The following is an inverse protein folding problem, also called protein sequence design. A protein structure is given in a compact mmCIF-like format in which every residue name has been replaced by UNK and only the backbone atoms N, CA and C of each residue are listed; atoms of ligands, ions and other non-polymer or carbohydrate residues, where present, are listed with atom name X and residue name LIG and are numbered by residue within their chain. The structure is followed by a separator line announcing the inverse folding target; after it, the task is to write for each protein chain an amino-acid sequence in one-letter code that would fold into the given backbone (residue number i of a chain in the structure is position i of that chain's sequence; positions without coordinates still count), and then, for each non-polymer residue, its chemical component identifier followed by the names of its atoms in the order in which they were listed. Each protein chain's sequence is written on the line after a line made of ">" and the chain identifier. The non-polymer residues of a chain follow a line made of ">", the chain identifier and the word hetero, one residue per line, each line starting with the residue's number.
data_IF_685550886094
#
_entry.id   IF_685550886094
#
_cell.length_a   1.000
_cell.length_b   1.000
_cell.length_c   1.000
_cell.angle_alpha   90.00
_cell.angle_beta   90.00
_cell.angle_gamma   90.00
#
_symmetry.space_group_name_H-M   'P 1'
#
loop_
_entity.id
_entity.type
_entity.pdbx_description
1 polymer ?
2 non-polymer ?
3 water ?
#
# COMPACT_ATOMS: atom_id res chain seq x y z
N UNK A 1 18.42 12.99 -20.32
CA UNK A 1 17.15 13.37 -19.60
C UNK A 1 15.88 13.31 -20.51
N UNK A 2 14.76 13.81 -19.99
CA UNK A 2 13.36 13.54 -20.45
C UNK A 2 12.47 14.78 -20.14
N UNK A 3 13.04 15.67 -19.26
CA UNK A 3 12.72 17.09 -18.94
C UNK A 3 11.55 17.38 -18.00
N UNK A 5 9.59 15.02 -17.03
CA UNK A 5 9.39 13.84 -16.21
C UNK A 5 10.16 13.96 -14.90
N UNK A 6 9.40 13.90 -13.81
CA UNK A 6 9.92 14.07 -12.49
C UNK A 6 10.03 12.74 -11.73
N UNK A 7 10.93 12.72 -10.76
CA UNK A 7 11.11 11.60 -9.89
C UNK A 7 10.24 11.82 -8.65
N UNK A 8 9.34 10.87 -8.42
CA UNK A 8 8.60 10.82 -7.19
C UNK A 8 9.16 9.73 -6.29
N UNK A 9 9.38 10.03 -5.03
CA UNK A 9 9.73 8.96 -4.09
C UNK A 9 8.46 8.28 -3.58
N UNK A 10 8.53 6.96 -3.56
CA UNK A 10 7.56 6.16 -2.84
C UNK A 10 8.25 5.46 -1.71
N UNK A 11 7.81 5.76 -0.49
CA UNK A 11 8.45 5.28 0.68
C UNK A 11 7.49 4.41 1.55
N UNK A 12 7.93 3.17 1.82
CA UNK A 12 7.15 2.18 2.58
C UNK A 12 7.28 2.51 4.08
N UNK A 13 6.16 2.88 4.70
CA UNK A 13 6.15 3.31 6.11
C UNK A 13 5.55 2.10 6.80
N UNK A 14 6.38 1.38 7.53
CA UNK A 14 5.92 0.25 8.31
C UNK A 14 5.23 0.69 9.62
N UNK A 15 4.75 -0.22 10.46
CA UNK A 15 4.31 0.23 11.83
C UNK A 15 3.05 1.18 11.69
N UNK A 16 3.06 2.44 12.17
CA UNK A 16 1.99 3.49 11.89
C UNK A 16 2.17 4.83 12.68
N UNK A 17 3.31 4.97 13.40
CA UNK A 17 3.25 5.47 14.81
C UNK A 17 4.28 6.41 15.54
N UNK A 18 5.38 6.89 14.96
CA UNK A 18 6.33 6.08 14.26
C UNK A 18 7.22 6.65 13.20
N UNK A 19 7.16 5.92 12.11
CA UNK A 19 8.11 5.93 11.05
C UNK A 19 7.95 7.11 10.15
N UNK A 20 6.74 7.66 10.07
CA UNK A 20 6.56 8.84 9.21
C UNK A 20 7.38 10.06 9.78
N UNK A 21 7.40 10.17 11.09
CA UNK A 21 8.16 11.25 11.72
C UNK A 21 9.67 11.09 11.45
N UNK A 22 10.19 9.90 11.70
CA UNK A 22 11.56 9.59 11.32
C UNK A 22 11.88 9.87 9.87
N UNK A 23 10.97 9.57 8.91
CA UNK A 23 11.26 9.84 7.48
C UNK A 23 11.38 11.33 7.26
N UNK A 24 10.50 12.07 7.88
CA UNK A 24 10.56 13.54 7.67
C UNK A 24 11.78 14.12 8.37
N UNK A 25 12.18 13.48 9.45
CA UNK A 25 13.47 13.79 10.13
C UNK A 25 14.75 13.50 9.31
N UNK A 26 14.90 12.31 8.76
CA UNK A 26 15.90 12.04 7.68
C UNK A 26 15.98 13.13 6.60
N UNK A 27 14.87 13.49 6.01
CA UNK A 27 14.85 14.51 4.98
C UNK A 27 15.21 15.91 5.49
N UNK A 28 14.69 16.31 6.67
CA UNK A 28 15.06 17.57 7.30
C UNK A 28 16.56 17.71 7.55
N UNK A 29 17.17 16.60 7.99
CA UNK A 29 18.59 16.63 8.36
C UNK A 29 19.47 16.91 7.11
N UNK A 30 18.97 16.54 5.93
CA UNK A 30 19.70 16.76 4.70
C UNK A 30 19.41 18.13 4.05
N UNK A 31 18.56 18.94 4.71
CA UNK A 31 18.00 20.20 4.20
C UNK A 31 17.32 19.93 2.87
N UNK A 32 16.53 18.84 2.84
CA UNK A 32 15.73 18.48 1.70
C UNK A 32 14.35 18.96 1.99
N UNK A 33 13.86 19.84 1.11
CA UNK A 33 12.49 20.35 1.19
C UNK A 33 11.48 19.41 0.51
N UNK A 34 10.34 19.27 1.16
CA UNK A 34 9.20 18.56 0.60
C UNK A 34 8.33 19.56 -0.19
N UNK A 35 8.02 19.27 -1.44
CA UNK A 35 7.17 20.13 -2.28
C UNK A 35 5.72 19.74 -2.27
N UNK A 36 5.52 18.44 -2.21
CA UNK A 36 4.21 17.81 -2.42
C UNK A 36 4.32 16.39 -1.89
N UNK A 37 3.33 16.00 -1.12
CA UNK A 37 3.27 14.63 -0.74
C UNK A 37 1.84 14.17 -0.56
N UNK A 38 1.66 12.87 -0.43
CA UNK A 38 0.35 12.31 -0.43
C UNK A 38 0.65 10.95 0.15
N UNK A 39 -0.09 10.55 1.15
CA UNK A 39 0.10 9.21 1.63
C UNK A 39 -0.97 8.32 1.02
N UNK A 40 -0.56 7.21 0.38
CA UNK A 40 -1.55 6.19 0.01
C UNK A 40 -1.53 5.09 1.09
N UNK A 41 -2.54 5.02 1.97
CA UNK A 41 -2.49 4.18 3.18
C UNK A 41 -3.40 2.95 3.15
N UNK A 42 -3.02 1.93 3.91
CA UNK A 42 -3.98 0.91 4.23
C UNK A 42 -4.05 0.84 5.77
N UNK A 43 -4.82 -0.12 6.28
CA UNK A 43 -5.01 -0.31 7.71
C UNK A 43 -3.68 -0.53 8.48
N UNK A 44 -2.65 -1.00 7.83
CA UNK A 44 -1.50 -1.35 8.65
C UNK A 44 -0.38 -0.37 8.39
N UNK A 45 -0.20 0.03 7.12
CA UNK A 45 0.99 0.75 6.70
C UNK A 45 0.58 1.85 5.75
N UNK A 46 1.51 2.76 5.50
CA UNK A 46 1.32 3.70 4.41
C UNK A 46 2.38 3.68 3.37
N UNK A 47 2.06 4.24 2.24
CA UNK A 47 3.12 4.60 1.39
C UNK A 47 3.14 6.13 1.20
N UNK A 48 4.25 6.73 1.63
CA UNK A 48 4.46 8.11 1.36
C UNK A 48 4.92 8.32 -0.07
N UNK A 49 4.07 8.96 -0.84
CA UNK A 49 4.45 9.48 -2.13
C UNK A 49 4.86 10.92 -2.01
N UNK A 50 6.00 11.27 -2.61
CA UNK A 50 6.69 12.46 -2.20
C UNK A 50 7.39 13.10 -3.38
N UNK A 51 7.13 14.39 -3.54
CA UNK A 51 7.97 15.27 -4.38
C UNK A 51 8.93 16.07 -3.48
N UNK A 52 10.24 15.87 -3.64
CA UNK A 52 11.22 16.57 -2.81
C UNK A 52 12.17 17.48 -3.66
N UNK A 53 12.99 18.30 -2.98
CA UNK A 53 13.88 19.27 -3.68
C UNK A 53 15.11 18.65 -4.38
N UNK A 54 15.55 17.48 -3.89
CA UNK A 54 16.67 16.73 -4.46
C UNK A 54 16.37 15.22 -4.34
N UNK A 55 15.66 14.65 -5.34
CA UNK A 55 15.26 13.23 -5.17
C UNK A 55 16.40 12.20 -5.04
N UNK A 56 17.53 12.41 -5.70
CA UNK A 56 18.66 11.48 -5.64
C UNK A 56 19.36 11.49 -4.26
N UNK A 57 19.56 12.68 -3.72
CA UNK A 57 20.14 12.83 -2.37
C UNK A 57 19.16 12.23 -1.35
N UNK A 58 17.86 12.52 -1.50
CA UNK A 58 16.82 11.98 -0.63
C UNK A 58 16.75 10.48 -0.67
N UNK A 59 16.71 9.92 -1.85
CA UNK A 59 16.77 8.46 -2.01
C UNK A 59 17.96 7.79 -1.30
N UNK A 60 19.16 8.34 -1.47
CA UNK A 60 20.31 7.66 -0.86
C UNK A 60 20.31 7.78 0.68
N UNK A 61 19.89 8.94 1.20
CA UNK A 61 19.71 9.15 2.65
C UNK A 61 18.70 8.14 3.28
N UNK A 62 17.56 8.00 2.62
CA UNK A 62 16.58 7.03 3.02
C UNK A 62 17.07 5.59 2.99
N UNK A 63 17.70 5.12 1.90
CA UNK A 63 18.33 3.78 1.84
C UNK A 63 19.38 3.57 2.95
N UNK A 64 20.17 4.61 3.20
CA UNK A 64 21.19 4.62 4.26
C UNK A 64 20.56 4.43 5.65
N UNK A 65 19.37 5.02 5.84
CA UNK A 65 18.60 4.86 7.08
C UNK A 65 17.64 3.66 7.07
N UNK A 66 17.80 2.79 6.07
CA UNK A 66 17.16 1.47 5.99
C UNK A 66 15.68 1.55 5.66
N UNK A 67 15.27 2.63 4.98
CA UNK A 67 13.92 2.72 4.42
C UNK A 67 13.85 2.00 3.10
N UNK A 68 12.67 1.42 2.79
CA UNK A 68 12.39 0.91 1.48
C UNK A 68 11.78 2.07 0.64
N UNK A 69 12.48 2.49 -0.42
CA UNK A 69 12.08 3.61 -1.29
C UNK A 69 12.21 3.22 -2.72
N UNK A 70 11.28 3.66 -3.54
CA UNK A 70 11.32 3.40 -4.97
C UNK A 70 11.11 4.74 -5.61
N UNK A 71 11.59 4.93 -6.84
CA UNK A 71 11.32 6.16 -7.60
C UNK A 71 10.34 5.83 -8.72
N UNK A 72 9.38 6.72 -8.93
CA UNK A 72 8.37 6.59 -10.01
C UNK A 72 8.42 7.87 -10.83
N UNK A 73 8.16 7.77 -12.14
CA UNK A 73 8.08 8.92 -13.04
C UNK A 73 6.67 9.44 -12.85
N UNK A 74 6.54 10.74 -12.69
CA UNK A 74 5.29 11.49 -12.71
C UNK A 74 5.57 12.82 -13.48
N UNK A 75 4.50 13.54 -13.78
CA UNK A 75 4.60 14.85 -14.52
C UNK A 75 3.76 15.85 -13.72
N UNK A 76 4.28 17.06 -13.57
CA UNK A 76 3.62 18.16 -12.90
C UNK A 76 3.00 19.10 -13.92
N UNK A 77 1.78 19.58 -13.66
CA UNK A 77 1.16 20.60 -14.50
C UNK A 77 0.59 21.69 -13.61
N UNK A 78 0.35 22.84 -14.23
CA UNK A 78 -0.25 23.95 -13.57
C UNK A 78 -1.47 24.34 -14.38
N UNK A 79 -2.57 24.65 -13.71
CA UNK A 79 -3.71 25.21 -14.44
C UNK A 79 -4.35 26.33 -13.65
N UNK A 80 -5.27 27.06 -14.24
CA UNK A 80 -5.96 28.05 -13.39
C UNK A 80 -6.72 27.48 -12.17
N UNK A 81 -6.74 28.28 -11.10
CA UNK A 81 -7.45 27.89 -9.89
C UNK A 81 -8.87 28.39 -10.00
N UNK A 82 -9.59 27.83 -10.97
CA UNK A 82 -11.01 28.15 -11.19
C UNK A 82 -11.75 26.84 -11.46
N UNK A 83 -13.09 26.79 -11.19
CA UNK A 83 -13.90 25.62 -11.48
C UNK A 83 -13.78 25.14 -12.93
N UNK A 84 -13.63 23.82 -13.10
CA UNK A 84 -13.62 23.23 -14.44
C UNK A 84 -12.27 23.22 -15.14
N UNK A 85 -11.26 23.76 -14.46
CA UNK A 85 -9.98 23.98 -15.07
C UNK A 85 -9.29 22.63 -15.20
N UNK A 86 -9.27 21.87 -14.10
CA UNK A 86 -8.72 20.51 -14.12
C UNK A 86 -9.53 19.59 -15.05
N UNK A 87 -10.86 19.73 -15.02
CA UNK A 87 -11.81 19.07 -15.88
C UNK A 87 -11.42 19.13 -17.35
N UNK A 88 -10.92 20.30 -17.78
CA UNK A 88 -10.59 20.56 -19.19
C UNK A 88 -9.34 19.75 -19.54
N UNK A 89 -8.38 19.77 -18.64
CA UNK A 89 -7.19 18.98 -18.84
C UNK A 89 -7.50 17.48 -18.98
N UNK A 90 -8.36 16.96 -18.11
CA UNK A 90 -8.58 15.54 -17.98
C UNK A 90 -9.37 15.07 -19.22
N UNK A 91 -10.15 15.99 -19.77
CA UNK A 91 -10.98 15.71 -20.92
C UNK A 91 -10.08 15.67 -22.15
N UNK A 92 -9.06 16.53 -22.20
CA UNK A 92 -8.08 16.45 -23.28
C UNK A 92 -7.48 15.05 -23.19
N UNK A 93 -7.08 14.61 -22.00
CA UNK A 93 -6.35 13.35 -21.89
C UNK A 93 -7.24 12.20 -22.23
N UNK A 94 -8.43 12.19 -21.65
CA UNK A 94 -9.29 11.05 -21.89
C UNK A 94 -9.78 10.95 -23.37
N UNK A 95 -10.04 12.07 -24.04
CA UNK A 95 -10.34 12.10 -25.48
C UNK A 95 -9.26 11.43 -26.33
N UNK A 96 -8.04 11.37 -25.78
CA UNK A 96 -6.91 10.73 -26.47
C UNK A 96 -6.52 9.37 -25.88
N UNK A 97 -7.40 8.82 -25.03
CA UNK A 97 -7.18 7.51 -24.40
C UNK A 97 -6.05 7.44 -23.37
N UNK A 98 -5.70 8.59 -22.76
CA UNK A 98 -4.66 8.63 -21.74
C UNK A 98 -5.34 8.73 -20.36
N UNK A 99 -5.17 7.75 -19.50
CA UNK A 99 -5.91 7.81 -18.24
C UNK A 99 -4.99 8.05 -17.00
N UNK A 100 -5.59 8.53 -15.92
CA UNK A 100 -4.84 8.89 -14.71
C UNK A 100 -4.75 7.67 -13.81
N UNK A 101 -3.55 7.15 -13.46
CA UNK A 101 -3.51 6.07 -12.45
C UNK A 101 -3.72 6.66 -11.06
N UNK A 102 -3.03 7.75 -10.75
CA UNK A 102 -3.33 8.64 -9.61
C UNK A 102 -2.79 10.03 -9.89
N UNK A 104 -2.31 14.01 -7.36
CA UNK A 104 -2.58 14.75 -6.17
C UNK A 104 -2.31 16.20 -6.52
N UNK A 105 -3.01 17.12 -5.84
CA UNK A 105 -2.90 18.51 -6.18
C UNK A 105 -3.51 19.46 -5.18
N UNK A 106 -2.97 20.69 -5.14
CA UNK A 106 -3.46 21.75 -4.24
C UNK A 106 -3.59 23.00 -5.10
N UNK A 107 -4.53 23.86 -4.75
CA UNK A 107 -4.55 25.23 -5.23
C UNK A 107 -3.44 26.05 -4.58
N UNK A 108 -2.71 26.80 -5.41
CA UNK A 108 -1.66 27.72 -4.99
C UNK A 108 -2.01 29.12 -5.55
N UNK A 109 -2.68 29.88 -4.68
CA UNK A 109 -3.27 31.16 -5.00
C UNK A 109 -4.09 31.14 -6.31
N UNK A 110 -3.56 31.75 -7.37
CA UNK A 110 -4.25 31.86 -8.62
C UNK A 110 -4.13 30.65 -9.58
N UNK A 111 -3.20 29.73 -9.29
CA UNK A 111 -3.07 28.51 -10.10
C UNK A 111 -3.22 27.29 -9.20
N UNK A 112 -3.08 26.11 -9.78
CA UNK A 112 -3.14 24.89 -9.02
C UNK A 112 -2.05 24.02 -9.60
N UNK A 113 -1.33 23.32 -8.75
CA UNK A 113 -0.25 22.44 -9.14
C UNK A 113 -0.75 21.01 -9.07
N UNK A 114 -0.50 20.23 -10.10
CA UNK A 114 -1.03 18.88 -10.15
C UNK A 114 0.11 17.95 -10.50
N UNK A 115 0.29 16.91 -9.68
CA UNK A 115 1.16 15.79 -10.00
C UNK A 115 0.36 14.61 -10.51
N UNK A 116 0.77 14.14 -11.68
CA UNK A 116 0.10 13.06 -12.36
C UNK A 116 0.95 11.87 -12.60
N UNK A 117 0.40 10.69 -12.32
CA UNK A 117 0.98 9.41 -12.83
C UNK A 117 -0.02 8.86 -13.88
N UNK A 118 0.29 9.09 -15.17
CA UNK A 118 -0.53 8.71 -16.29
C UNK A 118 -0.37 7.24 -16.69
N UNK A 119 -1.36 6.73 -17.40
CA UNK A 119 -1.29 5.41 -17.98
C UNK A 119 -0.11 5.25 -18.98
N UNK A 120 0.18 6.31 -19.72
CA UNK A 120 1.26 6.25 -20.70
C UNK A 120 1.99 7.58 -20.59
N UNK A 122 4.76 8.95 -22.33
CA UNK A 122 5.07 9.61 -23.61
C UNK A 122 3.77 10.22 -24.20
N UNK A 123 2.67 9.48 -24.22
CA UNK A 123 1.43 10.02 -24.79
C UNK A 123 0.81 11.18 -23.99
N UNK A 124 0.91 11.09 -22.66
CA UNK A 124 0.36 12.10 -21.79
C UNK A 124 1.05 13.43 -22.10
N UNK A 125 2.40 13.41 -22.16
CA UNK A 125 3.13 14.65 -22.35
C UNK A 125 2.84 15.24 -23.74
N UNK A 126 2.68 14.37 -24.72
CA UNK A 126 2.36 14.77 -26.09
C UNK A 126 1.08 15.59 -26.13
N UNK A 127 0.00 15.02 -25.58
CA UNK A 127 -1.36 15.65 -25.55
C UNK A 127 -1.31 17.02 -24.85
N UNK A 128 -0.67 17.06 -23.69
CA UNK A 128 -0.64 18.25 -22.87
C UNK A 128 0.06 19.38 -23.60
N UNK A 129 1.20 19.08 -24.23
CA UNK A 129 1.97 20.08 -25.00
C UNK A 129 1.11 20.60 -26.20
N UNK A 130 0.53 19.64 -26.92
CA UNK A 130 -0.41 19.87 -28.03
C UNK A 130 -1.56 20.79 -27.60
N UNK A 131 -2.17 20.51 -26.45
CA UNK A 131 -3.28 21.33 -25.98
C UNK A 131 -2.82 22.56 -25.16
N UNK A 132 -1.51 22.90 -25.25
CA UNK A 132 -1.02 24.12 -24.62
C UNK A 132 -1.30 24.17 -23.10
N UNK A 133 -1.29 23.01 -22.44
CA UNK A 133 -1.34 22.91 -20.96
C UNK A 133 0.02 23.34 -20.34
N UNK A 134 0.05 24.16 -19.26
CA UNK A 134 1.30 24.49 -18.61
C UNK A 134 1.87 23.22 -17.97
N UNK A 135 2.93 22.66 -18.53
CA UNK A 135 3.58 21.53 -17.89
C UNK A 135 4.59 22.17 -16.99
N UNK A 136 4.95 21.47 -15.92
CA UNK A 136 6.10 21.93 -15.08
C UNK A 136 7.37 21.14 -15.44
N UNK A 137 8.49 21.82 -15.61
CA UNK A 137 9.79 21.13 -15.72
C UNK A 137 9.96 20.34 -14.42
N UNK A 138 10.66 19.19 -14.44
CA UNK A 138 10.83 18.43 -13.17
C UNK A 138 11.44 19.37 -12.13
N UNK A 139 12.42 20.17 -12.54
CA UNK A 139 13.10 21.11 -11.65
C UNK A 139 12.17 22.16 -11.05
N UNK A 140 11.13 22.59 -11.76
CA UNK A 140 10.10 23.50 -11.21
C UNK A 140 9.33 22.84 -10.08
N UNK A 141 8.99 21.59 -10.29
CA UNK A 141 8.31 20.79 -9.32
C UNK A 141 9.14 20.60 -8.02
N UNK A 142 10.42 20.28 -8.16
CA UNK A 142 11.32 20.15 -7.00
C UNK A 142 11.60 21.43 -6.15
N UNK A 143 11.16 22.59 -6.62
CA UNK A 143 11.43 23.85 -5.87
C UNK A 143 10.13 24.59 -5.54
N UNK A 144 9.01 23.88 -5.48
CA UNK A 144 7.77 24.60 -5.16
C UNK A 144 7.82 25.23 -3.74
N UNK B 1 -1.19 -9.60 25.31
CA UNK B 1 -1.50 -10.18 23.98
C UNK B 1 -2.81 -11.04 24.06
N UNK B 2 -3.15 -11.77 23.00
CA UNK B 2 -4.35 -12.65 22.90
C UNK B 2 -3.82 -14.02 22.46
N UNK B 3 -4.19 -15.12 23.08
CA UNK B 3 -4.72 -16.31 22.54
C UNK B 3 -5.31 -16.28 21.15
N UNK B 5 -4.47 -15.43 18.23
CA UNK B 5 -3.82 -14.48 17.32
C UNK B 5 -2.59 -15.10 16.59
N UNK B 6 -2.56 -14.96 15.26
CA UNK B 6 -1.55 -15.46 14.34
C UNK B 6 -0.75 -14.30 13.72
N UNK B 7 0.43 -14.61 13.13
CA UNK B 7 1.35 -13.64 12.56
C UNK B 7 1.11 -13.66 11.07
N UNK B 8 0.67 -12.52 10.52
CA UNK B 8 0.59 -12.37 9.06
C UNK B 8 1.85 -11.63 8.60
N UNK B 9 2.47 -12.13 7.51
CA UNK B 9 3.54 -11.36 6.87
C UNK B 9 2.99 -10.31 5.93
N UNK B 10 3.49 -9.06 6.03
CA UNK B 10 3.15 -8.04 5.03
C UNK B 10 4.44 -7.65 4.33
N UNK B 11 4.52 -8.01 3.06
CA UNK B 11 5.71 -7.82 2.29
C UNK B 11 5.54 -6.73 1.21
N UNK B 12 6.42 -5.71 1.26
CA UNK B 12 6.52 -4.70 0.22
C UNK B 12 7.00 -5.30 -1.13
N UNK B 13 6.16 -5.27 -2.16
CA UNK B 13 6.51 -5.85 -3.46
C UNK B 13 6.66 -4.62 -4.28
N UNK B 14 7.88 -4.36 -4.65
CA UNK B 14 8.25 -3.11 -5.19
C UNK B 14 8.23 -2.97 -6.69
N UNK B 15 8.03 -4.04 -7.47
CA UNK B 15 6.82 -4.33 -8.20
C UNK B 15 7.08 -5.43 -9.31
N UNK B 16 6.24 -5.43 -10.38
CA UNK B 16 4.87 -5.86 -10.36
C UNK B 16 4.99 -7.25 -11.06
N UNK B 17 6.11 -7.51 -11.76
CA UNK B 17 6.55 -8.93 -12.04
C UNK B 17 7.73 -9.47 -11.19
N UNK B 18 7.37 -10.33 -10.22
CA UNK B 18 8.23 -10.82 -9.18
C UNK B 18 9.69 -10.41 -9.01
N UNK B 19 9.96 -9.27 -8.36
CA UNK B 19 9.73 -9.19 -6.91
C UNK B 19 8.74 -10.16 -6.26
N UNK B 20 7.52 -10.30 -6.78
CA UNK B 20 6.56 -11.27 -6.23
C UNK B 20 7.06 -12.74 -6.43
N UNK B 21 7.56 -13.05 -7.62
CA UNK B 21 8.07 -14.39 -7.92
C UNK B 21 9.24 -14.65 -6.97
N UNK B 22 10.10 -13.66 -6.78
CA UNK B 22 11.28 -13.78 -5.94
C UNK B 22 10.89 -14.13 -4.46
N UNK B 23 9.91 -13.43 -3.88
CA UNK B 23 9.34 -13.79 -2.55
C UNK B 23 8.96 -15.29 -2.44
N UNK B 24 8.15 -15.74 -3.43
CA UNK B 24 7.67 -17.11 -3.44
C UNK B 24 8.85 -18.08 -3.60
N UNK B 25 9.87 -17.76 -4.43
CA UNK B 25 11.10 -18.58 -4.55
C UNK B 25 11.96 -18.59 -3.23
N UNK B 26 12.08 -17.44 -2.57
CA UNK B 26 12.74 -17.42 -1.25
C UNK B 26 12.02 -18.38 -0.26
N UNK B 27 10.69 -18.29 -0.16
CA UNK B 27 9.92 -19.18 0.75
C UNK B 27 9.97 -20.66 0.35
N UNK B 28 9.91 -20.97 -0.96
CA UNK B 28 9.94 -22.37 -1.37
C UNK B 28 11.30 -22.99 -1.06
N UNK B 29 12.37 -22.20 -1.21
CA UNK B 29 13.76 -22.63 -0.99
C UNK B 29 13.96 -22.93 0.50
N UNK B 30 13.11 -22.37 1.32
CA UNK B 30 13.15 -22.67 2.76
C UNK B 30 12.15 -23.78 3.12
N UNK B 31 11.48 -24.39 2.15
CA UNK B 31 10.43 -25.35 2.42
C UNK B 31 9.28 -24.78 3.29
N UNK B 32 8.95 -23.50 3.09
CA UNK B 32 7.87 -22.84 3.78
C UNK B 32 6.66 -22.78 2.83
N UNK B 33 5.53 -23.28 3.32
CA UNK B 33 4.29 -23.34 2.56
C UNK B 33 3.49 -22.05 2.73
N UNK B 34 2.78 -21.61 1.67
CA UNK B 34 1.84 -20.51 1.78
C UNK B 34 0.48 -21.10 2.11
N UNK B 35 -0.18 -20.65 3.16
CA UNK B 35 -1.52 -21.19 3.49
C UNK B 35 -2.56 -20.31 2.87
N UNK B 36 -2.28 -18.99 2.83
CA UNK B 36 -3.25 -18.01 2.33
C UNK B 36 -2.47 -16.80 1.95
N UNK B 37 -2.94 -16.13 0.89
CA UNK B 37 -2.33 -14.88 0.62
C UNK B 37 -3.32 -13.96 -0.08
N UNK B 38 -2.99 -12.67 -0.04
CA UNK B 38 -3.75 -11.72 -0.80
C UNK B 38 -2.88 -10.51 -0.97
N UNK B 39 -3.04 -9.86 -2.10
CA UNK B 39 -2.20 -8.68 -2.33
C UNK B 39 -3.08 -7.43 -2.20
N UNK B 40 -2.68 -6.51 -1.35
CA UNK B 40 -3.30 -5.18 -1.29
C UNK B 40 -2.42 -4.23 -2.13
N UNK B 41 -2.96 -3.76 -3.26
CA UNK B 41 -2.16 -3.06 -4.24
C UNK B 41 -2.59 -1.62 -4.49
N UNK B 42 -1.67 -0.84 -5.05
CA UNK B 42 -1.95 0.46 -5.60
C UNK B 42 -1.46 0.42 -7.07
N UNK B 43 -1.48 1.52 -7.79
CA UNK B 43 -1.05 1.50 -9.19
C UNK B 43 0.46 1.12 -9.45
N UNK B 44 1.32 1.35 -8.47
CA UNK B 44 2.75 1.19 -8.68
C UNK B 44 3.23 -0.13 -8.13
N UNK B 45 2.79 -0.50 -6.93
CA UNK B 45 3.30 -1.73 -6.28
C UNK B 45 2.23 -2.30 -5.33
N UNK B 46 2.52 -3.52 -4.86
CA UNK B 46 1.66 -4.24 -3.98
C UNK B 46 2.34 -4.57 -2.68
N UNK B 47 1.49 -4.91 -1.73
CA UNK B 47 1.83 -5.52 -0.46
C UNK B 47 1.25 -6.93 -0.41
N UNK B 48 2.09 -7.92 -0.31
CA UNK B 48 1.66 -9.26 -0.15
C UNK B 48 1.38 -9.49 1.32
N UNK B 49 0.17 -9.91 1.62
CA UNK B 49 -0.22 -10.32 2.95
C UNK B 49 -0.29 -11.82 2.89
N UNK B 50 0.44 -12.49 3.78
CA UNK B 50 0.57 -13.95 3.67
C UNK B 50 0.45 -14.62 5.02
N UNK B 51 -0.25 -15.78 5.05
CA UNK B 51 -0.13 -16.72 6.16
C UNK B 51 0.76 -17.84 5.65
N UNK B 52 1.82 -18.10 6.38
CA UNK B 52 2.78 -19.17 6.06
C UNK B 52 2.99 -20.15 7.19
N UNK B 53 3.61 -21.30 6.86
CA UNK B 53 3.75 -22.43 7.74
C UNK B 53 4.66 -22.12 8.96
N UNK B 54 5.64 -21.20 8.76
CA UNK B 54 6.53 -20.69 9.88
C UNK B 54 6.86 -19.19 9.68
N UNK B 55 6.07 -18.31 10.29
CA UNK B 55 6.24 -16.88 10.07
C UNK B 55 7.55 -16.28 10.54
N UNK B 56 8.16 -16.76 11.64
CA UNK B 56 9.43 -16.19 12.08
C UNK B 56 10.51 -16.59 11.16
N UNK B 57 10.49 -17.81 10.66
CA UNK B 57 11.50 -18.30 9.73
C UNK B 57 11.37 -17.64 8.35
N UNK B 58 10.13 -17.38 7.95
CA UNK B 58 9.90 -16.76 6.69
C UNK B 58 10.40 -15.33 6.79
N UNK B 59 10.04 -14.66 7.87
CA UNK B 59 10.53 -13.31 8.12
C UNK B 59 12.07 -13.17 7.95
N UNK B 60 12.80 -14.05 8.65
CA UNK B 60 14.22 -14.02 8.65
C UNK B 60 14.73 -14.22 7.24
N UNK B 61 14.22 -15.24 6.51
CA UNK B 61 14.66 -15.55 5.14
C UNK B 61 14.40 -14.38 4.20
N UNK B 62 13.26 -13.72 4.37
CA UNK B 62 12.90 -12.55 3.55
C UNK B 62 13.74 -11.31 3.88
N UNK B 63 13.98 -11.05 5.15
CA UNK B 63 14.90 -10.02 5.56
C UNK B 63 16.28 -10.32 5.04
N UNK B 64 16.71 -11.60 5.08
CA UNK B 64 18.10 -11.94 4.61
C UNK B 64 18.29 -11.58 3.11
N UNK B 65 17.19 -11.66 2.37
CA UNK B 65 17.05 -11.30 0.92
C UNK B 65 16.63 -9.85 0.68
N UNK B 66 16.71 -9.00 1.71
CA UNK B 66 16.49 -7.57 1.67
C UNK B 66 15.06 -7.16 1.26
N UNK B 67 14.06 -7.94 1.65
CA UNK B 67 12.67 -7.49 1.49
C UNK B 67 12.30 -6.62 2.69
N UNK B 68 11.42 -5.66 2.50
CA UNK B 68 10.84 -4.98 3.65
C UNK B 68 9.63 -5.82 4.09
N UNK B 69 9.65 -6.36 5.30
CA UNK B 69 8.65 -7.34 5.72
C UNK B 69 8.22 -6.87 7.09
N UNK B 70 6.92 -6.81 7.30
CA UNK B 70 6.40 -6.56 8.61
C UNK B 70 5.51 -7.66 9.11
N UNK B 71 5.35 -7.73 10.42
CA UNK B 71 4.45 -8.71 10.98
C UNK B 71 3.23 -7.99 11.53
N UNK B 72 2.05 -8.54 11.25
CA UNK B 72 0.73 -8.06 11.77
C UNK B 72 -0.05 -9.22 12.40
N UNK B 73 -0.65 -8.93 13.55
CA UNK B 73 -1.61 -9.83 14.18
C UNK B 73 -2.94 -9.87 13.48
N UNK B 74 -3.41 -11.08 13.25
CA UNK B 74 -4.68 -11.33 12.62
C UNK B 74 -5.31 -12.52 13.36
N UNK B 75 -6.59 -12.79 13.07
CA UNK B 75 -7.23 -13.94 13.73
C UNK B 75 -7.90 -14.80 12.69
N UNK B 76 -7.72 -16.13 12.83
CA UNK B 76 -8.36 -17.09 11.94
C UNK B 76 -9.64 -17.64 12.52
N UNK B 77 -10.70 -17.73 11.68
CA UNK B 77 -11.88 -18.42 12.17
C UNK B 77 -12.29 -19.41 11.08
N UNK B 78 -13.06 -20.40 11.48
CA UNK B 78 -13.82 -21.26 10.56
C UNK B 78 -15.31 -21.03 10.67
N UNK B 79 -16.04 -21.24 9.56
CA UNK B 79 -17.49 -21.32 9.59
C UNK B 79 -17.97 -22.29 8.50
N UNK B 80 -19.18 -22.85 8.61
CA UNK B 80 -19.73 -23.65 7.48
C UNK B 80 -19.67 -22.92 6.12
N UNK B 81 -19.34 -23.65 5.04
CA UNK B 81 -19.31 -23.09 3.71
C UNK B 81 -20.73 -23.09 3.16
N UNK B 82 -21.61 -22.27 3.73
CA UNK B 82 -23.04 -22.24 3.29
C UNK B 82 -23.46 -20.79 3.29
N UNK B 83 -24.41 -20.40 2.41
CA UNK B 83 -24.81 -18.98 2.49
C UNK B 83 -25.28 -18.55 3.90
N UNK B 84 -24.92 -17.36 4.34
CA UNK B 84 -25.40 -16.86 5.60
C UNK B 84 -24.45 -17.20 6.74
N UNK B 85 -23.53 -18.12 6.52
CA UNK B 85 -22.61 -18.48 7.65
C UNK B 85 -21.69 -17.33 8.04
N UNK B 86 -21.00 -16.77 7.06
CA UNK B 86 -20.16 -15.64 7.35
C UNK B 86 -21.00 -14.43 7.90
N UNK B 87 -22.18 -14.19 7.30
CA UNK B 87 -23.03 -13.05 7.66
C UNK B 87 -23.35 -13.08 9.13
N UNK B 88 -23.52 -14.28 9.64
CA UNK B 88 -23.91 -14.56 11.03
C UNK B 88 -22.73 -14.14 11.95
N UNK B 89 -21.51 -14.54 11.60
CA UNK B 89 -20.31 -14.03 12.28
C UNK B 89 -20.16 -12.51 12.23
N UNK B 90 -20.30 -11.93 11.04
CA UNK B 90 -20.14 -10.46 10.89
C UNK B 90 -21.17 -9.64 11.71
N UNK B 91 -22.40 -10.14 11.80
CA UNK B 91 -23.42 -9.52 12.63
C UNK B 91 -23.10 -9.58 14.13
N UNK B 92 -22.51 -10.67 14.63
CA UNK B 92 -22.04 -10.66 16.03
C UNK B 92 -21.08 -9.47 16.21
N UNK B 93 -20.16 -9.28 15.28
CA UNK B 93 -19.10 -8.29 15.46
C UNK B 93 -19.65 -6.91 15.31
N UNK B 94 -20.44 -6.68 14.27
CA UNK B 94 -20.95 -5.34 14.02
C UNK B 94 -22.02 -4.89 15.03
N UNK B 95 -22.72 -5.83 15.70
CA UNK B 95 -23.64 -5.47 16.80
C UNK B 95 -22.93 -5.05 18.07
N UNK B 96 -21.67 -5.47 18.23
CA UNK B 96 -20.88 -5.02 19.38
C UNK B 96 -19.92 -3.94 18.95
N UNK B 97 -20.19 -3.38 17.79
CA UNK B 97 -19.39 -2.28 17.25
C UNK B 97 -17.93 -2.67 16.99
N UNK B 98 -17.68 -3.90 16.53
CA UNK B 98 -16.33 -4.27 16.16
C UNK B 98 -16.11 -4.12 14.68
N UNK B 99 -15.25 -3.18 14.29
CA UNK B 99 -14.96 -2.93 12.87
C UNK B 99 -13.92 -3.89 12.28
N UNK B 100 -14.13 -4.28 11.05
CA UNK B 100 -13.19 -5.09 10.27
C UNK B 100 -12.38 -4.15 9.39
N UNK B 101 -11.06 -4.19 9.54
CA UNK B 101 -10.19 -3.39 8.66
C UNK B 101 -10.07 -4.13 7.32
N UNK B 102 -9.67 -5.40 7.37
CA UNK B 102 -9.68 -6.24 6.21
C UNK B 102 -9.84 -7.68 6.59
N UNK B 104 -9.76 -11.87 4.51
CA UNK B 104 -9.65 -12.63 3.30
C UNK B 104 -10.05 -14.03 3.70
N UNK B 105 -10.72 -14.70 2.76
CA UNK B 105 -11.34 -16.02 2.98
C UNK B 105 -11.56 -16.74 1.66
N UNK B 106 -11.56 -18.07 1.72
CA UNK B 106 -11.89 -18.94 0.59
C UNK B 106 -12.69 -20.04 1.24
N UNK B 107 -13.59 -20.58 0.42
CA UNK B 107 -14.41 -21.72 0.75
C UNK B 107 -13.42 -22.84 0.63
N UNK B 108 -13.41 -23.74 1.60
CA UNK B 108 -12.53 -24.88 1.58
C UNK B 108 -13.40 -26.17 1.78
N UNK B 109 -14.06 -26.58 0.71
CA UNK B 109 -14.95 -27.73 0.73
C UNK B 109 -16.14 -27.50 1.70
N UNK B 110 -16.02 -27.96 2.95
CA UNK B 110 -17.15 -27.94 3.87
C UNK B 110 -17.14 -26.72 4.83
N UNK B 111 -15.97 -26.11 4.99
CA UNK B 111 -15.81 -24.92 5.85
C UNK B 111 -15.31 -23.77 4.98
N UNK B 112 -15.47 -22.55 5.48
CA UNK B 112 -14.66 -21.45 4.96
C UNK B 112 -13.64 -21.11 6.07
N UNK B 113 -12.42 -20.79 5.67
CA UNK B 113 -11.39 -20.22 6.61
C UNK B 113 -11.24 -18.79 6.27
N UNK B 114 -11.29 -17.97 7.30
CA UNK B 114 -11.33 -16.52 7.13
C UNK B 114 -10.24 -15.94 8.03
N UNK B 115 -9.41 -15.12 7.42
CA UNK B 115 -8.43 -14.34 8.16
C UNK B 115 -8.97 -12.91 8.37
N UNK B 116 -9.02 -12.46 9.62
CA UNK B 116 -9.61 -11.17 9.98
C UNK B 116 -8.57 -10.31 10.64
N UNK B 117 -8.59 -9.05 10.24
CA UNK B 117 -7.82 -8.03 10.94
C UNK B 117 -8.86 -7.02 11.43
N UNK B 118 -9.22 -7.11 12.71
CA UNK B 118 -10.25 -6.18 13.17
C UNK B 118 -9.63 -4.85 13.62
N UNK B 119 -10.45 -3.83 13.84
CA UNK B 119 -9.91 -2.55 14.35
C UNK B 119 -9.46 -2.67 15.83
N UNK B 120 -10.08 -3.57 16.60
CA UNK B 120 -9.67 -3.73 18.01
C UNK B 120 -9.62 -5.24 18.28
N UNK B 122 -8.63 -7.09 20.88
CA UNK B 122 -9.14 -7.47 22.20
C UNK B 122 -10.63 -7.63 22.18
N UNK B 123 -11.33 -6.62 21.62
CA UNK B 123 -12.77 -6.64 21.63
C UNK B 123 -13.28 -7.66 20.63
N UNK B 124 -12.63 -7.74 19.47
CA UNK B 124 -12.93 -8.79 18.51
C UNK B 124 -12.89 -10.23 19.09
N UNK B 125 -11.79 -10.55 19.79
CA UNK B 125 -11.61 -11.88 20.34
C UNK B 125 -12.69 -12.19 21.41
N UNK B 126 -12.92 -11.24 22.33
CA UNK B 126 -13.97 -11.32 23.29
C UNK B 126 -15.33 -11.66 22.68
N UNK B 127 -15.71 -10.96 21.62
CA UNK B 127 -17.02 -11.17 21.03
C UNK B 127 -17.08 -12.55 20.34
N UNK B 128 -16.04 -12.93 19.62
CA UNK B 128 -15.97 -14.24 18.99
C UNK B 128 -16.04 -15.43 19.98
N UNK B 129 -15.30 -15.35 21.10
CA UNK B 129 -15.33 -16.36 22.16
C UNK B 129 -16.74 -16.48 22.75
N UNK B 130 -17.31 -15.33 23.04
CA UNK B 130 -18.59 -15.21 23.67
C UNK B 130 -19.70 -15.81 22.81
N UNK B 131 -19.68 -15.50 21.52
CA UNK B 131 -20.70 -15.93 20.62
C UNK B 131 -20.30 -17.28 20.03
N UNK B 132 -19.19 -17.86 20.54
CA UNK B 132 -18.81 -19.26 20.22
C UNK B 132 -18.41 -19.53 18.75
N UNK B 133 -17.89 -18.51 18.10
CA UNK B 133 -17.35 -18.68 16.77
C UNK B 133 -16.14 -19.66 16.82
N UNK B 134 -15.93 -20.49 15.77
CA UNK B 134 -14.77 -21.40 15.79
C UNK B 134 -13.49 -20.66 15.49
N UNK B 135 -12.76 -20.34 16.54
CA UNK B 135 -11.49 -19.61 16.38
C UNK B 135 -10.42 -20.59 16.00
N UNK B 136 -9.51 -20.25 15.08
CA UNK B 136 -8.36 -21.18 14.82
C UNK B 136 -7.17 -20.90 15.74
N UNK B 137 -6.52 -21.95 16.27
CA UNK B 137 -5.20 -21.77 16.81
C UNK B 137 -4.27 -21.32 15.66
N UNK B 138 -3.28 -20.47 15.99
CA UNK B 138 -2.31 -19.98 14.98
C UNK B 138 -1.66 -21.15 14.22
N UNK B 139 -1.34 -22.20 14.96
CA UNK B 139 -0.66 -23.32 14.39
C UNK B 139 -1.56 -24.13 13.47
N UNK B 140 -2.87 -24.12 13.70
CA UNK B 140 -3.83 -24.63 12.70
C UNK B 140 -3.97 -23.76 11.44
N UNK B 141 -3.83 -22.45 11.60
CA UNK B 141 -3.84 -21.57 10.40
C UNK B 141 -2.59 -21.81 9.56
N UNK B 142 -1.45 -21.92 10.26
CA UNK B 142 -0.17 -22.24 9.63
C UNK B 142 -0.11 -23.59 8.90
N UNK B 143 -0.90 -24.59 9.29
CA UNK B 143 -0.79 -25.90 8.61
C UNK B 143 -1.84 -26.17 7.50
N UNK B 144 -2.66 -25.19 7.15
CA UNK B 144 -3.53 -25.32 5.98
C UNK B 144 -2.88 -25.84 4.66
#
# INVERSE_FOLDING_TARGET
>A
SNAXVAKQLSIFLENKSGRLTEVTEVLAKENINLSALCIAENADFGILRGIVSDPDKAYKALKDNHFAVNITDVVGISCPNVPGALAKVLGFLSAEGVFIEYXYSFANNNVANVVIRPSNXDKCIEVLKEKKVDLLAASDLYKL
>B
SNAXVAKQLSIFLENKSGRLTEVTEVLAKENINLSALCIAENADFGILRGIVSDPDKAYKALKDNHFAVNITDVVGISCPNVPGALAKVLGFLSAEGVFIEYXYSFANNNVANVVIRPSNXDKCIEVLKEKKVDLLAASDLYKL
#
